data_IF_510926478647
#
_entry.id   IF_510926478647
#
_cell.length_a   1.000
_cell.length_b   1.000
_cell.length_c   1.000
_cell.angle_alpha   90.00
_cell.angle_beta   90.00
_cell.angle_gamma   90.00
#
_symmetry.space_group_name_H-M   'P 1'
#
loop_
_entity.id
_entity.type
_entity.pdbx_description
1 polymer ?
#
# COMPACT_ATOMS: atom_id res chain seq x y z
N UNK A 1 -17.76 57.28 -49.12
CA UNK A 1 -18.07 56.28 -48.12
C UNK A 1 -16.89 55.65 -47.80
N UNK A 2 -16.00 55.67 -47.20
CA UNK A 2 -16.09 55.35 -45.37
C UNK A 2 -16.29 53.59 -45.13
N UNK A 3 -15.18 52.74 -44.65
CA UNK A 3 -15.70 52.22 -43.72
C UNK A 3 -15.49 50.33 -44.82
N UNK A 4 -15.17 49.61 -43.83
CA UNK A 4 -13.93 49.35 -42.73
C UNK A 4 -13.02 48.02 -42.75
N UNK A 5 -12.09 47.48 -41.97
CA UNK A 5 -11.16 46.75 -41.80
C UNK A 5 -11.28 45.72 -40.80
N UNK A 6 -11.43 44.45 -40.62
CA UNK A 6 -10.77 43.16 -40.33
C UNK A 6 -11.96 42.61 -39.30
N UNK A 7 -12.22 41.51 -39.41
CA UNK A 7 -11.82 40.76 -38.12
C UNK A 7 -11.78 38.65 -38.51
N UNK A 8 -10.90 38.06 -38.07
CA UNK A 8 -10.96 36.75 -37.87
C UNK A 8 -11.64 36.72 -36.76
N UNK A 9 -12.06 35.05 -36.91
CA UNK A 9 -12.00 33.83 -36.09
C UNK A 9 -12.07 32.29 -35.75
N UNK A 10 -11.46 31.54 -36.73
CA UNK A 10 -11.53 30.30 -37.19
C UNK A 10 -11.22 29.55 -35.92
N UNK A 11 -12.92 29.18 -35.14
CA UNK A 11 -13.18 28.46 -34.16
C UNK A 11 -11.91 27.00 -34.49
N UNK A 12 -11.18 26.81 -33.72
CA UNK A 12 -10.51 25.55 -33.43
C UNK A 12 -11.08 25.04 -32.50
N UNK A 13 -12.36 23.74 -32.80
CA UNK A 13 -13.00 23.32 -31.95
C UNK A 13 -11.63 22.20 -31.53
N UNK A 14 -10.85 22.07 -30.47
CA UNK A 14 -10.26 21.50 -29.77
C UNK A 14 -11.46 20.03 -29.24
N UNK A 15 -11.50 19.20 -29.68
CA UNK A 15 -12.20 18.10 -29.22
C UNK A 15 -11.19 17.70 -28.49
N UNK A 16 -11.08 18.24 -27.24
CA UNK A 16 -10.30 17.33 -25.52
C UNK A 16 -11.71 16.12 -26.42
N UNK A 17 -10.96 14.97 -26.49
CA UNK A 17 -11.83 13.74 -26.79
C UNK A 17 -11.19 13.22 -24.73
N UNK A 18 -11.80 12.94 -24.39
CA UNK A 18 -11.87 12.21 -22.76
C UNK A 18 -10.57 10.69 -23.10
N UNK A 19 -9.37 10.92 -22.82
CA UNK A 19 -8.61 9.78 -22.84
C UNK A 19 -9.56 9.05 -21.66
N UNK A 20 -10.14 8.58 -22.14
CA UNK A 20 -10.87 7.32 -21.09
C UNK A 20 -9.64 6.03 -21.48
N UNK A 21 -8.69 6.61 -21.09
CA UNK A 21 -7.79 5.32 -20.72
C UNK A 21 -9.00 4.57 -19.32
N UNK A 22 -9.05 3.73 -19.83
CA UNK A 22 -9.61 2.46 -19.54
C UNK A 22 -8.88 1.78 -18.79
N UNK A 23 -9.20 2.51 -17.19
CA UNK A 23 -8.42 2.01 -16.35
C UNK A 23 -8.40 0.21 -15.66
N UNK A 24 -7.93 -0.49 -17.02
CA UNK A 24 -7.73 -1.85 -16.46
C UNK A 24 -7.67 -1.87 -15.36
N UNK A 25 -8.94 -2.72 -14.47
CA UNK A 25 -8.91 -3.34 -13.04
C UNK A 25 -7.64 -3.56 -12.70
N UNK A 26 -7.14 -2.89 -11.68
CA UNK A 26 -5.30 -3.37 -11.56
C UNK A 26 -5.69 -4.99 -10.51
N UNK A 27 -5.16 -5.74 -11.14
CA UNK A 27 -4.93 -6.80 -10.62
C UNK A 27 -3.72 -6.28 -9.41
N UNK A 28 -3.78 -6.32 -8.86
CA UNK A 28 -2.65 -6.74 -7.52
C UNK A 28 -1.71 -7.97 -7.72
N UNK A 29 -1.61 -8.25 -9.25
CA UNK A 29 -1.03 -9.27 -9.01
C UNK A 29 0.60 -8.81 -9.10
N UNK A 30 1.16 -9.58 -7.73
CA UNK A 30 2.32 -9.42 -7.24
C UNK A 30 3.85 -9.91 -7.89
N UNK A 31 3.51 -10.03 -9.14
CA UNK A 31 4.46 -11.09 -10.03
C UNK A 31 5.19 -10.50 -10.58
N UNK A 32 5.51 -8.75 -10.21
CA UNK A 32 6.49 -8.18 -11.28
C UNK A 32 7.22 -7.08 -9.81
N UNK A 33 6.28 -6.90 -8.74
CA UNK A 33 6.43 -5.82 -7.72
C UNK A 33 7.89 -6.54 -6.92
N UNK A 34 9.12 -5.46 -6.68
CA UNK A 34 10.25 -5.96 -5.87
C UNK A 34 10.77 -5.13 -4.77
N UNK A 35 11.18 -5.37 -3.49
CA UNK A 35 11.26 -3.91 -2.59
C UNK A 35 12.82 -3.49 -3.01
N UNK A 36 12.45 -2.23 -2.87
CA UNK A 36 13.98 -1.53 -2.96
C UNK A 36 15.14 -1.97 -2.52
N UNK A 37 16.05 -2.02 -3.59
CA UNK A 37 17.67 -2.38 -3.31
C UNK A 37 17.73 -2.23 -1.81
N UNK A 38 18.39 -3.06 -1.00
CA UNK A 38 18.68 -2.55 0.41
C UNK A 38 18.00 -2.56 1.66
N UNK A 39 16.64 -2.81 0.64
CA UNK A 39 15.79 -3.34 2.06
C UNK A 39 16.00 -4.40 2.74
N UNK A 40 15.45 -4.22 4.25
CA UNK A 40 15.97 -5.69 4.94
C UNK A 40 14.45 -5.72 6.07
N UNK A 41 14.23 -7.18 6.07
CA UNK A 41 13.16 -7.55 6.80
C UNK A 41 13.95 -7.65 8.38
N UNK A 42 13.34 -7.60 9.55
CA UNK A 42 13.46 -8.25 10.77
C UNK A 42 12.59 -8.88 11.64
N UNK A 43 12.13 -10.28 11.68
CA UNK A 43 11.21 -11.02 11.89
C UNK A 43 11.35 -10.90 13.57
N UNK A 44 9.90 -11.22 14.64
CA UNK A 44 9.78 -11.36 15.40
C UNK A 44 9.92 -12.80 15.62
N UNK A 45 11.14 -13.28 16.64
CA UNK A 45 11.74 -15.35 16.49
C UNK A 45 11.02 -15.06 18.29
N UNK A 46 10.45 -13.80 18.59
CA UNK A 46 9.85 -14.33 20.11
C UNK A 46 8.35 -14.79 20.19
N UNK A 47 7.95 -14.23 19.25
CA UNK A 47 6.65 -14.28 19.03
C UNK A 47 5.64 -15.89 18.81
N UNK A 48 5.00 -16.16 19.94
CA UNK A 48 4.18 -17.35 19.94
C UNK A 48 2.99 -17.02 19.11
N UNK A 49 2.77 -16.65 18.37
CA UNK A 49 1.72 -16.55 17.32
C UNK A 49 1.96 -15.98 16.13
N UNK A 50 1.01 -16.23 14.93
CA UNK A 50 1.63 -16.46 13.51
C UNK A 50 0.02 -16.31 13.20
N UNK A 51 0.22 -15.68 12.09
CA UNK A 51 -1.21 -15.15 11.15
C UNK A 51 -2.10 -16.35 10.19
N UNK A 52 -2.97 -16.76 10.66
CA UNK A 52 -3.56 -17.95 9.94
C UNK A 52 -4.12 -17.50 8.24
N UNK A 53 -3.58 -17.06 7.14
CA UNK A 53 -4.06 -16.71 6.02
C UNK A 53 -4.51 -18.16 5.07
N UNK A 54 -3.93 -19.37 5.82
CA UNK A 54 -4.08 -20.89 5.00
C UNK A 54 -5.84 -21.00 5.31
N UNK A 55 -6.13 -20.61 6.26
CA UNK A 55 -7.71 -20.72 7.09
C UNK A 55 -8.18 -19.36 7.24
N UNK A 56 -9.05 -18.90 6.18
CA UNK A 56 -9.68 -17.48 7.04
C UNK A 56 -9.86 -16.26 5.97
N UNK A 57 -9.88 -15.29 6.54
CA UNK A 57 -9.68 -14.47 5.22
C UNK A 57 -8.33 -14.12 4.42
N UNK A 58 -8.01 -14.09 3.10
CA UNK A 58 -7.47 -14.08 2.87
C UNK A 58 -6.56 -12.93 2.52
N UNK A 59 -4.96 -13.42 2.83
CA UNK A 59 -3.93 -12.38 3.15
C UNK A 59 -4.28 -11.17 1.76
N UNK A 60 -4.60 -11.22 0.56
CA UNK A 60 -4.99 -10.07 -0.10
C UNK A 60 -6.13 -9.30 -0.21
N UNK A 61 -7.01 -9.93 0.88
CA UNK A 61 -8.25 -8.83 1.25
C UNK A 61 -7.71 -8.55 2.43
N UNK A 62 -6.98 -8.92 3.23
CA UNK A 62 -6.30 -8.13 4.55
C UNK A 62 -5.42 -7.22 4.24
N UNK A 63 -4.68 -7.44 3.04
CA UNK A 63 -3.65 -6.30 2.88
C UNK A 63 -3.94 -5.15 2.21
N UNK A 64 -5.16 -5.83 1.23
CA UNK A 64 -6.06 -4.59 0.62
C UNK A 64 -6.72 -3.14 1.14
N UNK A 65 -7.62 -3.92 2.14
CA UNK A 65 -8.25 -3.04 3.45
C UNK A 65 -7.63 -2.30 3.91
N UNK A 66 -5.97 -3.21 4.42
CA UNK A 66 -5.21 -2.16 5.39
C UNK A 66 -4.38 -1.00 4.71
N UNK A 67 -4.40 -1.16 3.16
CA UNK A 67 -3.56 -0.07 1.96
C UNK A 67 -4.80 0.93 1.65
N UNK A 68 -5.97 0.35 1.39
CA UNK A 68 -7.14 0.86 1.33
C UNK A 68 -7.54 2.09 2.72
N UNK A 69 -7.14 1.85 3.68
CA UNK A 69 -7.30 2.33 4.89
C UNK A 69 -6.22 3.33 5.71
N UNK A 70 -5.05 3.15 5.00
CA UNK A 70 -3.61 4.02 5.38
C UNK A 70 -4.14 4.84 4.23
N UNK A 71 -4.06 4.57 3.12
CA UNK A 71 -4.30 5.73 1.80
C UNK A 71 -5.46 6.41 1.42
N UNK A 72 -5.30 7.47 0.88
CA UNK A 72 -6.22 8.41 0.73
C UNK A 72 -7.51 7.62 -0.35
N UNK A 73 -8.39 7.83 -0.66
CA UNK A 73 -9.84 7.39 -1.26
C UNK A 73 -8.94 7.16 -2.55
N UNK A 74 -8.46 7.84 -3.21
CA UNK A 74 -8.36 8.40 -4.07
C UNK A 74 -7.25 7.21 -5.36
N UNK A 75 -6.65 6.50 -4.17
CA UNK A 75 -5.53 5.59 -4.28
C UNK A 75 -6.41 3.85 -4.82
N UNK A 76 -7.73 4.10 -4.35
CA UNK A 76 -8.64 2.95 -4.77
C UNK A 76 -10.08 3.74 -5.43
N UNK A 77 -9.71 3.56 -6.73
CA UNK A 77 -10.62 4.70 -7.44
C UNK A 77 -11.89 3.57 -7.53
N UNK A 78 -11.77 1.83 -7.58
CA UNK A 78 -12.78 0.46 -7.83
C UNK A 78 -13.56 0.64 -6.19
N UNK A 79 -13.35 1.48 -5.21
CA UNK A 79 -13.63 1.48 -3.74
C UNK A 79 -14.76 2.75 -3.84
N UNK A 80 -14.80 3.99 -5.02
CA UNK A 80 -15.32 4.97 -5.08
C UNK A 80 -16.40 5.11 -5.58
N UNK A 81 -17.59 5.66 -5.34
CA UNK A 81 -18.86 6.04 -6.41
C UNK A 81 -18.36 6.71 -7.27
N UNK A 82 -19.23 6.18 -8.58
CA UNK A 82 -18.81 6.03 -9.78
C UNK A 82 -18.75 7.48 -10.48
N UNK A 83 -19.17 8.62 -9.53
CA UNK A 83 -19.13 9.82 -10.02
C UNK A 83 -17.87 10.52 -9.21
N UNK A 84 -17.10 9.58 -8.07
CA UNK A 84 -16.03 10.06 -7.76
C UNK A 84 -14.99 11.06 -8.93
N UNK A 85 -14.62 12.17 -8.72
CA UNK A 85 -13.28 12.49 -9.57
C UNK A 85 -12.19 12.43 -8.38
N UNK A 86 -11.06 12.45 -9.31
CA UNK A 86 -9.78 12.21 -8.33
C UNK A 86 -9.14 12.47 -9.89
N UNK A 87 -8.11 13.49 -9.17
CA UNK A 87 -6.77 13.91 -10.02
C UNK A 87 -5.80 12.66 -10.20
N UNK A 88 -5.26 12.44 -11.44
CA UNK A 88 -4.70 11.25 -11.36
C UNK A 88 -3.27 11.59 -11.06
N UNK A 89 -3.04 10.88 -9.69
CA UNK A 89 -2.05 10.81 -8.71
C UNK A 89 -1.54 9.38 -8.22
N UNK A 90 -0.43 9.21 -8.82
CA UNK A 90 0.13 7.66 -8.27
C UNK A 90 0.91 7.54 -7.41
N UNK A 91 1.57 8.80 -6.95
CA UNK A 91 2.66 9.05 -5.50
C UNK A 91 1.60 10.12 -4.42
N UNK A 92 1.92 9.23 -3.90
CA UNK A 92 0.74 9.89 -2.63
C UNK A 92 1.93 10.08 -1.15
N UNK A 93 1.33 11.67 -0.68
CA UNK A 93 2.21 11.89 0.29
C UNK A 93 1.98 11.11 1.85
N UNK A 94 2.82 10.87 2.09
CA UNK A 94 3.10 9.69 3.35
C UNK A 94 3.21 10.97 4.64
N UNK A 95 2.19 11.88 5.25
CA UNK A 95 2.11 12.66 6.03
C UNK A 95 2.22 11.94 7.06
N UNK A 96 3.18 11.62 7.50
CA UNK A 96 3.68 10.89 9.13
C UNK A 96 3.05 9.49 9.11
N UNK A 97 2.91 8.56 10.69
CA UNK A 97 2.64 7.59 10.93
C UNK A 97 1.05 7.20 10.33
N UNK A 98 1.19 5.75 9.51
CA UNK A 98 -0.09 5.10 9.62
C UNK A 98 -0.47 4.25 9.96
N UNK A 99 -1.54 3.12 10.29
CA UNK A 99 -1.83 2.25 10.88
C UNK A 99 -3.19 1.39 10.33
N UNK A 100 -3.11 0.31 9.97
CA UNK A 100 -5.15 0.27 10.30
C UNK A 100 -4.83 -1.44 10.58
N UNK A 101 -5.75 -1.71 11.50
CA UNK A 101 -5.70 -2.88 12.23
C UNK A 101 -6.95 -3.68 11.50
N UNK A 102 -6.84 -5.06 11.00
CA UNK A 102 -7.25 -5.78 10.19
C UNK A 102 -7.70 -7.26 10.73
N UNK A 103 -9.25 -7.27 10.93
CA UNK A 103 -9.41 -8.91 11.36
C UNK A 103 -8.55 -9.91 10.59
N UNK A 104 -8.11 -10.96 11.15
CA UNK A 104 -7.49 -11.98 10.67
C UNK A 104 -7.15 -13.50 11.68
N UNK A 105 -7.32 -14.75 11.24
CA UNK A 105 -7.23 -15.83 12.26
C UNK A 105 -6.00 -15.51 12.59
N UNK A 106 -5.37 -15.36 14.10
CA UNK A 106 -4.44 -16.15 14.64
C UNK A 106 -4.22 -17.20 15.16
N UNK A 107 -3.22 -18.10 15.24
CA UNK A 107 -2.99 -19.64 15.41
C UNK A 107 -1.73 -19.76 16.35
N UNK A 108 -1.53 -20.22 17.50
CA UNK A 108 0.03 -20.43 17.96
C UNK A 108 0.40 -21.29 17.07
N UNK A 109 2.34 -21.21 17.83
CA UNK A 109 2.82 -21.85 16.57
C UNK A 109 2.67 -23.26 16.88
N UNK A 110 1.62 -23.91 17.10
CA UNK A 110 1.40 -25.70 16.72
C UNK A 110 0.15 -25.43 15.63
N UNK A 111 -0.33 -24.83 15.35
CA UNK A 111 -1.46 -24.50 14.27
C UNK A 111 -2.81 -24.29 14.87
N UNK A 112 -2.83 -24.31 16.53
CA UNK A 112 -4.07 -24.15 17.17
C UNK A 112 -4.56 -22.71 16.93
N UNK A 113 -5.90 -22.34 16.36
CA UNK A 113 -6.61 -21.24 16.70
C UNK A 113 -7.04 -20.63 17.57
N UNK A 114 -6.39 -19.32 18.08
CA UNK A 114 -7.11 -18.46 19.23
C UNK A 114 -7.51 -17.49 18.72
N UNK A 115 -8.77 -16.71 19.47
CA UNK A 115 -9.32 -15.41 19.28
C UNK A 115 -8.84 -14.04 20.06
N UNK A 116 -9.74 -13.14 19.64
CA UNK A 116 -9.20 -11.95 20.36
C UNK A 116 -8.31 -11.23 20.04
N UNK A 117 -7.38 -11.51 18.39
CA UNK A 117 -6.22 -11.13 18.14
C UNK A 117 -7.00 -10.44 16.75
N UNK A 118 -6.30 -9.29 16.35
CA UNK A 118 -6.09 -8.66 15.07
C UNK A 118 -4.81 -8.66 14.60
N UNK A 119 -4.86 -8.07 13.18
CA UNK A 119 -3.48 -8.01 12.91
C UNK A 119 -3.66 -6.58 12.42
N UNK A 120 -2.41 -6.05 12.72
CA UNK A 120 -2.10 -4.50 12.88
C UNK A 120 -0.97 -4.39 11.77
N UNK A 121 -1.34 -3.38 11.08
CA UNK A 121 -0.15 -3.12 9.73
C UNK A 121 0.09 -1.74 9.99
N UNK A 122 0.99 -1.09 10.05
CA UNK A 122 1.79 0.21 10.12
C UNK A 122 2.76 0.82 9.38
N UNK A 123 2.72 2.02 8.98
CA UNK A 123 3.76 2.33 7.96
C UNK A 123 4.39 3.73 8.65
N UNK A 124 5.57 3.66 9.45
CA UNK A 124 6.23 5.17 9.70
C UNK A 124 7.33 5.39 8.78
N UNK A 125 7.27 6.61 7.94
CA UNK A 125 8.03 7.36 7.22
C UNK A 125 9.45 7.56 8.16
N UNK A 126 10.51 7.65 7.29
CA UNK A 126 11.74 8.28 7.70
C UNK A 126 11.51 9.56 8.68
N UNK A 127 12.39 10.25 9.03
CA UNK A 127 12.34 11.78 9.32
C UNK A 127 12.97 12.56 8.46
N UNK A 128 12.46 13.52 8.10
CA UNK A 128 12.84 14.34 7.14
C UNK A 128 13.16 15.80 7.30
N UNK A 129 14.33 16.15 6.86
CA UNK A 129 14.13 17.76 6.97
C UNK A 129 12.86 18.67 6.63
N UNK A 130 12.52 19.48 7.47
CA UNK A 130 11.54 20.57 7.19
C UNK A 130 11.78 21.12 5.54
N UNK A 131 12.66 20.68 5.12
CA UNK A 131 12.95 21.30 3.37
C UNK A 131 12.79 20.30 2.93
N UNK A 132 12.78 19.23 3.13
CA UNK A 132 12.00 18.05 1.79
C UNK A 132 11.39 18.13 0.87
N UNK A 133 10.88 17.57 -0.10
CA UNK A 133 9.50 17.23 -0.79
C UNK A 133 9.04 16.31 0.19
N UNK A 134 9.20 15.44 1.06
CA UNK A 134 8.84 14.89 1.79
C UNK A 134 8.99 13.15 1.31
N UNK A 135 8.11 12.15 2.19
CA UNK A 135 8.32 10.90 1.70
C UNK A 135 6.64 10.51 0.83
N UNK A 136 6.85 9.68 -0.33
CA UNK A 136 5.91 9.72 -1.26
C UNK A 136 5.80 7.83 -1.05
N UNK A 137 4.44 7.52 -1.74
CA UNK A 137 4.58 5.85 -2.06
C UNK A 137 3.28 5.84 -2.56
N UNK A 138 2.86 4.86 -3.37
CA UNK A 138 2.11 4.33 -4.66
C UNK A 138 1.31 3.40 -3.21
N UNK A 139 -0.27 2.85 -4.09
CA UNK A 139 -0.78 2.23 -3.86
C UNK A 139 0.20 0.54 -3.71
N UNK A 140 1.02 0.05 -4.44
CA UNK A 140 1.97 -0.49 -4.83
C UNK A 140 2.63 -0.69 -3.85
N UNK A 141 3.41 0.24 -3.35
CA UNK A 141 4.30 0.12 -2.16
C UNK A 141 3.79 -0.31 -0.83
N UNK A 142 2.61 0.58 -0.73
CA UNK A 142 1.89 0.18 0.48
C UNK A 142 1.37 -1.62 0.05
N UNK A 143 1.02 -2.05 -0.37
CA UNK A 143 0.60 -3.85 -1.02
C UNK A 143 2.32 -4.57 -0.76
N UNK A 144 2.94 -4.27 -1.73
CA UNK A 144 3.85 -4.49 -2.11
C UNK A 144 5.16 -5.18 -1.27
N UNK A 145 5.50 -4.18 -0.14
CA UNK A 145 5.97 -4.05 1.55
C UNK A 145 5.69 -5.32 2.24
N UNK A 146 4.04 -4.74 2.57
CA UNK A 146 3.76 -6.15 3.54
C UNK A 146 3.46 -7.68 2.50
N UNK A 147 3.06 -7.42 1.68
CA UNK A 147 3.03 -8.85 0.57
C UNK A 147 4.61 -9.87 0.27
N UNK A 148 5.55 -8.86 0.52
CA UNK A 148 6.57 -9.50 0.06
C UNK A 148 7.62 -10.07 1.87
N UNK A 149 6.78 -9.31 2.64
CA UNK A 149 7.90 -9.57 4.00
C UNK A 149 6.89 -10.97 4.15
N UNK A 150 5.24 -10.90 4.09
CA UNK A 150 4.31 -12.38 4.05
C UNK A 150 4.51 -13.27 3.41
N UNK A 151 5.43 -12.92 2.29
CA UNK A 151 5.17 -14.18 1.54
C UNK A 151 6.89 -14.72 1.42
N UNK A 152 7.16 -13.72 1.63
CA UNK A 152 8.96 -14.63 1.47
C UNK A 152 9.41 -15.31 2.91
N UNK A 153 9.65 -16.23 3.05
CA UNK A 153 10.97 -16.96 3.67
C UNK A 153 11.71 -16.54 4.53
N UNK A 154 12.14 -16.74 5.55
CA UNK A 154 13.06 -15.90 6.17
C UNK A 154 14.53 -16.59 5.66
N UNK A 155 15.22 -15.67 5.53
CA UNK A 155 15.78 -13.89 6.25
C UNK A 155 14.82 -12.87 5.30
N UNK A 156 14.13 -13.08 4.03
CA UNK A 156 13.97 -12.12 3.33
C UNK A 156 12.57 -11.65 3.51
N UNK A 157 11.69 -12.74 4.22
CA UNK A 157 10.30 -11.99 4.65
C UNK A 157 10.24 -13.22 6.35
N UNK A 158 9.23 -12.98 6.90
CA UNK A 158 8.70 -13.75 7.93
C UNK A 158 7.79 -14.75 7.47
N UNK A 159 7.78 -15.43 6.39
CA UNK A 159 7.22 -16.63 5.88
C UNK A 159 7.94 -17.92 7.05
N UNK A 160 7.77 -18.86 7.64
CA UNK A 160 8.12 -19.46 8.22
C UNK A 160 7.59 -21.06 7.90
N UNK A 161 7.90 -22.40 8.36
CA UNK A 161 7.53 -23.33 8.68
C UNK A 161 5.94 -23.28 9.08
N UNK A 162 5.90 -22.51 10.36
CA UNK A 162 4.74 -22.03 11.36
C UNK A 162 3.62 -21.71 10.13
N UNK A 163 3.84 -20.73 10.03
CA UNK A 163 2.84 -20.09 9.00
C UNK A 163 3.26 -18.53 8.23
N UNK A 164 2.88 -17.61 9.03
CA UNK A 164 2.51 -15.83 8.58
C UNK A 164 3.48 -15.71 9.40
N UNK A 165 4.56 -15.30 10.09
CA UNK A 165 5.25 -14.31 10.82
C UNK A 165 4.74 -13.12 11.27
N UNK A 166 5.20 -12.18 12.25
CA UNK A 166 5.17 -10.97 12.30
C UNK A 166 6.28 -10.39 12.12
N UNK A 167 7.05 -8.84 12.21
CA UNK A 167 7.64 -8.46 11.65
C UNK A 167 7.85 -6.94 11.21
N UNK A 168 9.26 -6.42 10.99
CA UNK A 168 9.17 -5.04 10.14
C UNK A 168 10.15 -5.40 8.67
N UNK A 169 9.78 -4.64 8.03
CA UNK A 169 10.93 -4.61 6.76
C UNK A 169 11.04 -2.76 6.55
N UNK A 170 12.07 -2.54 6.68
CA UNK A 170 13.06 -1.10 6.40
C UNK A 170 13.19 -1.22 5.21
N UNK A 171 12.92 0.29 4.56
CA UNK A 171 13.03 0.31 3.05
C UNK A 171 14.23 0.64 2.72
N UNK A 172 15.34 0.34 1.72
CA UNK A 172 16.43 0.62 1.60
C UNK A 172 16.66 1.31 -0.18
N UNK A 173 17.68 1.79 -0.35
CA UNK A 173 17.98 2.39 -1.77
C UNK A 173 17.67 4.06 -1.50
N UNK A 174 17.88 4.57 -2.63
CA UNK A 174 17.77 6.18 -2.82
C UNK A 174 16.23 6.93 -3.49
N UNK A 175 15.11 6.20 -3.05
CA UNK A 175 13.74 6.32 -3.43
C UNK A 175 13.61 7.49 -2.24
N UNK A 176 11.99 8.15 -2.15
CA UNK A 176 11.82 8.56 -1.19
C UNK A 176 11.01 8.06 -0.18
N UNK A 177 11.03 6.69 -0.14
CA UNK A 177 10.52 6.09 0.74
C UNK A 177 11.71 5.36 1.67
N UNK A 178 13.29 5.32 1.45
CA UNK A 178 14.55 4.87 2.17
C UNK A 178 14.10 5.50 3.79
N UNK A 179 14.30 4.41 4.70
CA UNK A 179 14.14 4.65 5.88
C UNK A 179 12.78 4.57 6.69
N UNK A 180 11.61 4.58 5.28
CA UNK A 180 10.43 3.96 6.03
C UNK A 180 10.65 2.72 6.69
N UNK A 181 9.52 1.78 7.49
CA UNK A 181 9.23 1.23 8.18
C UNK A 181 7.65 0.32 8.21
N UNK A 182 7.84 -0.24 7.36
CA UNK A 182 6.66 -1.15 6.84
C UNK A 182 6.50 -2.21 8.32
N UNK A 183 5.44 -2.49 8.85
CA UNK A 183 5.67 -3.24 10.17
C UNK A 183 3.98 -4.28 10.14
N UNK A 184 4.03 -5.39 10.88
CA UNK A 184 3.08 -6.57 11.01
C UNK A 184 3.08 -6.79 11.98
N UNK A 185 2.07 -6.60 13.25
CA UNK A 185 1.57 -7.11 14.18
C UNK A 185 0.67 -8.14 14.68
N UNK A 186 0.54 -8.85 15.40
CA UNK A 186 -0.45 -9.27 16.15
C UNK A 186 -0.90 -8.70 17.34
N UNK A 187 -2.27 -7.60 17.31
CA UNK A 187 -2.64 -7.19 18.59
C UNK A 187 -3.67 -7.68 19.08
N UNK A 188 -4.22 -7.35 20.50
CA UNK A 188 -5.53 -7.87 20.79
C UNK A 188 -6.67 -6.87 20.48
N UNK A 189 -7.78 -7.82 20.14
CA UNK A 189 -9.25 -7.08 19.41
C UNK A 189 -9.48 -5.44 20.52
N UNK A 190 -9.59 -4.77 20.03
CA UNK A 190 -10.03 -3.69 21.11
C UNK A 190 -11.58 -3.48 20.88
#
# INVERSE_FOLDING_TARGET
MRGALFFSTLFATALAAPLTQTIRSREYSTSTWQPSQGSKSSCDKKSDKIIGFYVGPQMEDVLTNACAAMMPSCAYPDRLPKDAVCAQVVDWRLDGPKSSTQSANVETSEGNKISGWDVKLSVTPAAQPETSAGVFWTAQDCYGYFSYMLEKWEPEGCHTQQGFGIGNITVGGDSSLAGTVFKVEIVAEQ
#
